data_IF_659176073417
#
_entry.id   IF_659176073417
#
_cell.length_a   1.000
_cell.length_b   1.000
_cell.length_c   1.000
_cell.angle_alpha   90.00
_cell.angle_beta   90.00
_cell.angle_gamma   90.00
#
_symmetry.space_group_name_H-M   'P 1'
#
loop_
_entity.id
_entity.type
_entity.pdbx_description
1 polymer ?
#
# COMPACT_ATOMS: atom_id res chain seq x y z
N UNK A 1 31.70 -13.86 -7.90
CA UNK A 1 31.22 -12.45 -8.33
C UNK A 1 30.83 -11.75 -7.04
N UNK A 2 32.01 -10.85 -6.74
CA UNK A 2 31.34 -9.32 -5.95
C UNK A 2 30.50 -8.41 -6.42
N UNK A 3 29.29 -8.43 -6.60
CA UNK A 3 28.58 -7.36 -6.75
C UNK A 3 28.56 -6.08 -5.99
N UNK A 4 30.03 -5.46 -6.08
CA UNK A 4 29.91 -4.15 -4.98
C UNK A 4 28.94 -3.11 -5.12
N UNK A 5 27.72 -3.74 -4.86
CA UNK A 5 26.45 -2.29 -3.86
C UNK A 5 26.91 -1.22 -4.53
N UNK A 6 27.36 -0.01 -4.49
CA UNK A 6 27.63 1.11 -4.37
C UNK A 6 26.12 1.96 -3.67
N UNK A 7 26.96 2.34 -2.48
CA UNK A 7 25.63 2.84 -1.42
C UNK A 7 25.44 4.29 -1.80
N UNK A 8 24.89 4.44 -2.58
CA UNK A 8 24.31 6.07 -3.55
C UNK A 8 23.50 6.57 -2.24
N UNK A 9 23.58 7.28 -1.97
CA UNK A 9 22.06 7.70 -1.23
C UNK A 9 21.15 7.75 -1.94
N UNK A 10 19.90 7.66 -1.56
CA UNK A 10 18.63 7.37 -2.71
C UNK A 10 17.74 9.11 -3.04
N UNK A 11 17.61 9.03 -4.09
CA UNK A 11 17.27 10.63 -4.21
C UNK A 11 15.52 10.34 -3.63
N UNK A 12 14.95 9.20 -3.66
CA UNK A 12 13.20 9.51 -3.46
C UNK A 12 13.24 7.40 -3.43
N UNK A 13 12.32 7.00 -2.22
CA UNK A 13 12.29 5.51 -2.26
C UNK A 13 10.57 5.68 -2.06
N UNK A 14 10.28 5.23 -2.30
CA UNK A 14 8.74 4.49 -2.59
C UNK A 14 8.46 2.80 -2.75
N UNK A 15 7.83 2.34 -1.47
CA UNK A 15 7.93 0.96 -0.97
C UNK A 15 6.28 0.62 -1.10
N UNK A 16 6.01 -0.38 -1.84
CA UNK A 16 4.77 -0.80 -1.48
C UNK A 16 5.05 -2.58 -0.78
N UNK A 17 3.74 -2.43 0.27
CA UNK A 17 3.69 -3.78 1.15
C UNK A 17 2.59 -4.62 1.30
N UNK A 18 2.27 -5.80 0.80
CA UNK A 18 1.20 -6.49 0.19
C UNK A 18 0.93 -7.64 1.11
N UNK A 19 0.19 -7.28 1.46
CA UNK A 19 -0.54 -8.73 2.75
C UNK A 19 -2.09 -9.48 2.36
N UNK A 20 -2.20 -10.10 1.64
CA UNK A 20 -2.92 -11.27 1.59
C UNK A 20 -3.63 -11.77 2.94
N UNK A 21 -5.11 -11.47 2.68
CA UNK A 21 -6.02 -12.19 4.03
C UNK A 21 -7.25 -12.90 2.91
N UNK A 22 -7.42 -13.68 4.13
CA UNK A 22 -8.68 -14.46 3.83
C UNK A 22 -9.91 -13.86 4.06
N UNK A 23 -10.79 -13.67 3.36
CA UNK A 23 -12.48 -13.14 2.97
C UNK A 23 -13.57 -14.08 3.55
N UNK A 24 -14.67 -14.69 4.50
CA UNK A 24 -15.58 -15.08 4.68
C UNK A 24 -16.46 -14.65 3.31
N UNK A 25 -16.85 -15.56 2.23
CA UNK A 25 -17.47 -15.45 1.46
C UNK A 25 -19.14 -14.79 1.27
N UNK A 26 -20.03 -15.20 2.88
CA UNK A 26 -20.92 -14.70 3.56
C UNK A 26 -20.75 -12.56 3.46
N UNK A 27 -19.58 -12.32 4.44
CA UNK A 27 -19.32 -11.20 4.51
C UNK A 27 -18.73 -10.90 3.75
N UNK A 28 -18.45 -10.58 2.38
CA UNK A 28 -17.65 -10.02 1.91
C UNK A 28 -18.40 -8.50 1.39
N UNK A 29 -19.59 -8.63 0.95
CA UNK A 29 -20.27 -7.71 0.33
C UNK A 29 -20.55 -6.52 2.02
N UNK A 30 -20.81 -7.19 3.19
CA UNK A 30 -20.56 -6.29 4.36
C UNK A 30 -19.52 -5.60 4.52
N UNK A 31 -18.44 -5.97 4.01
CA UNK A 31 -17.13 -5.59 4.20
C UNK A 31 -16.85 -4.49 3.40
N UNK A 32 -17.35 -4.51 1.86
CA UNK A 32 -17.70 -2.99 1.04
C UNK A 32 -18.15 -2.21 1.46
N UNK A 33 -19.22 -2.76 2.16
CA UNK A 33 -20.30 -1.71 2.51
C UNK A 33 -19.17 -0.61 3.95
N UNK A 34 -18.83 -1.28 4.46
CA UNK A 34 -17.81 -1.05 5.50
C UNK A 34 -16.90 0.16 5.19
N UNK A 35 -16.23 -0.76 4.02
CA UNK A 35 -14.95 0.10 3.25
C UNK A 35 -15.35 1.53 2.82
N UNK A 36 -16.58 1.56 2.09
CA UNK A 36 -17.36 2.58 1.84
C UNK A 36 -17.27 3.65 2.78
N UNK A 37 -18.05 3.07 4.21
CA UNK A 37 -18.45 3.87 5.04
C UNK A 37 -17.34 4.62 5.95
N UNK A 38 -16.37 3.80 5.45
CA UNK A 38 -14.88 4.24 6.13
C UNK A 38 -14.07 5.11 5.15
N UNK A 39 -14.90 5.93 4.14
CA UNK A 39 -14.07 7.03 3.22
C UNK A 39 -12.68 6.34 2.28
N UNK A 40 -12.90 4.72 1.72
CA UNK A 40 -12.35 4.22 0.68
C UNK A 40 -12.92 4.54 -0.64
N UNK A 41 -12.61 5.12 -1.27
CA UNK A 41 -13.18 5.17 -3.00
C UNK A 41 -12.48 3.44 -3.62
N UNK A 42 -13.17 3.49 -4.52
CA UNK A 42 -13.32 2.32 -5.48
C UNK A 42 -12.33 3.39 -6.61
N UNK A 43 -11.46 2.52 -6.72
CA UNK A 43 -10.57 2.51 -7.98
C UNK A 43 -11.09 2.37 -9.37
N UNK A 44 -11.47 3.70 -10.26
CA UNK A 44 -12.01 3.82 -11.00
C UNK A 44 -11.21 4.67 -12.39
N UNK A 45 -10.57 3.81 -13.33
CA UNK A 45 -9.90 4.63 -14.58
C UNK A 45 -10.27 5.48 -15.30
N UNK A 46 -11.54 5.66 -15.35
CA UNK A 46 -12.41 6.31 -15.81
C UNK A 46 -12.47 7.63 -15.02
N UNK A 47 -12.24 7.55 -13.69
CA UNK A 47 -12.45 9.06 -12.71
C UNK A 47 -10.52 9.31 -12.64
N UNK A 48 -10.66 10.28 -13.55
CA UNK A 48 -9.06 10.81 -13.77
C UNK A 48 -8.29 11.83 -12.39
N UNK A 49 -8.90 12.08 -11.38
CA UNK A 49 -8.95 12.38 -10.21
C UNK A 49 -8.12 11.83 -9.46
N UNK A 50 -8.27 10.50 -9.20
CA UNK A 50 -7.86 9.44 -8.53
C UNK A 50 -5.98 9.43 -9.42
N UNK A 51 -5.61 9.82 -10.83
CA UNK A 51 -4.33 9.83 -11.15
C UNK A 51 -3.23 10.23 -10.03
N UNK A 52 -2.75 10.93 -9.17
CA UNK A 52 -2.67 11.85 -8.18
C UNK A 52 -3.09 11.70 -6.88
N UNK A 53 -3.69 11.06 -6.90
CA UNK A 53 -4.41 11.03 -5.24
C UNK A 53 -4.11 10.12 -4.32
N UNK A 54 -3.24 9.31 -4.84
CA UNK A 54 -2.83 8.31 -3.54
C UNK A 54 -1.17 7.50 -3.80
N UNK A 55 -0.58 8.74 -4.20
CA UNK A 55 0.73 7.66 -5.14
C UNK A 55 2.14 8.73 -4.37
N UNK A 56 1.48 9.04 -3.44
CA UNK A 56 2.55 10.18 -2.79
C UNK A 56 2.93 11.15 -3.28
N UNK A 57 2.71 12.16 -4.13
CA UNK A 57 3.01 12.65 -5.13
C UNK A 57 3.67 12.64 -6.84
N UNK A 58 3.38 11.04 -6.66
CA UNK A 58 3.19 10.28 -8.04
C UNK A 58 2.37 10.47 -9.10
N UNK A 59 2.12 10.71 -10.27
CA UNK A 59 0.84 10.31 -11.27
C UNK A 59 0.75 9.29 -12.06
N UNK A 60 0.38 8.35 -11.73
CA UNK A 60 -0.40 7.48 -12.36
C UNK A 60 -1.51 7.55 -13.30
N UNK A 61 -0.85 7.34 -15.01
CA UNK A 61 -1.42 7.61 -15.96
C UNK A 61 -2.49 6.52 -16.48
N UNK A 62 -4.17 6.82 -15.58
CA UNK A 62 -4.72 5.99 -15.70
C UNK A 62 -5.13 5.47 -17.43
N UNK A 63 -4.71 6.22 -18.35
CA UNK A 63 -5.30 6.17 -19.84
C UNK A 63 -3.63 5.02 -20.02
N UNK A 64 -2.95 5.55 -19.72
CA UNK A 64 -1.43 4.50 -19.82
C UNK A 64 -1.61 3.03 -19.44
N UNK A 65 -2.03 2.87 -18.00
CA UNK A 65 -2.94 1.29 -17.65
C UNK A 65 -3.96 1.05 -18.85
N UNK A 66 -4.92 1.10 -19.08
CA UNK A 66 -5.97 1.18 -20.04
C UNK A 66 -5.21 0.81 -21.42
N UNK A 67 -4.65 1.63 -21.83
CA UNK A 67 -3.43 0.85 -23.43
C UNK A 67 -2.93 -0.22 -23.14
N UNK A 68 -2.01 -0.51 -21.52
CA UNK A 68 -0.98 -1.52 -21.60
C UNK A 68 -1.51 -2.50 -21.43
N UNK A 69 -2.70 -3.00 -20.87
CA UNK A 69 -3.16 -4.35 -20.44
C UNK A 69 -4.38 -4.67 -21.94
N UNK A 70 -4.15 -5.95 -22.43
CA UNK A 70 -5.03 -6.56 -23.52
C UNK A 70 -6.54 -6.42 -22.60
N UNK A 71 -7.38 -6.20 -23.98
CA UNK A 71 -9.01 -5.72 -23.35
C UNK A 71 -9.41 -6.93 -22.99
N UNK A 72 -9.02 -8.05 -22.80
CA UNK A 72 -9.92 -9.36 -22.32
C UNK A 72 -9.59 -9.36 -20.80
N UNK A 73 -8.52 -8.77 -20.46
CA UNK A 73 -7.88 -9.15 -18.88
C UNK A 73 -8.50 -7.53 -17.92
N UNK A 74 -8.55 -6.65 -19.03
CA UNK A 74 -8.71 -5.09 -18.11
C UNK A 74 -9.94 -4.97 -17.44
N UNK A 75 -11.37 -5.87 -17.87
CA UNK A 75 -11.95 -6.05 -17.08
C UNK A 75 -12.09 -6.23 -16.01
N UNK A 76 -11.34 -7.90 -15.56
CA UNK A 76 -10.98 -8.23 -14.60
C UNK A 76 -10.24 -8.15 -13.64
N UNK A 77 -8.74 -6.54 -14.13
CA UNK A 77 -7.83 -6.03 -13.56
C UNK A 77 -8.24 -4.55 -13.00
N UNK A 78 -9.53 -4.30 -13.65
CA UNK A 78 -10.17 -2.63 -13.16
C UNK A 78 -11.70 -2.76 -13.77
N UNK A 79 -12.15 -3.67 -12.80
CA UNK A 79 -13.31 -3.52 -13.17
C UNK A 79 -14.29 -2.22 -13.35
N UNK A 80 -15.40 -2.41 -14.12
CA UNK A 80 -15.91 -1.01 -14.03
C UNK A 80 -16.66 -0.23 -13.23
N UNK A 81 -17.47 -1.41 -12.25
CA UNK A 81 -17.52 -0.60 -10.77
C UNK A 81 -17.81 -1.88 -9.32
N UNK A 82 -18.09 -1.25 -8.67
CA UNK A 82 -17.50 -1.99 -7.11
C UNK A 82 -18.46 -3.34 -7.21
N UNK A 83 -19.61 -3.25 -7.61
CA UNK A 83 -20.40 -4.80 -7.34
C UNK A 83 -20.12 -5.80 -8.65
N UNK A 84 -19.11 -5.66 -9.50
CA UNK A 84 -18.33 -6.84 -10.64
C UNK A 84 -17.37 -7.90 -9.44
N UNK A 85 -17.94 -8.98 -9.22
CA UNK A 85 -17.44 -9.55 -8.30
C UNK A 85 -16.62 -10.74 -9.12
N UNK A 86 -16.51 -11.34 -10.69
CA UNK A 86 -15.57 -11.27 -11.34
C UNK A 86 -14.10 -10.95 -11.47
N UNK A 87 -14.51 -9.52 -10.95
CA UNK A 87 -12.40 -8.46 -10.96
C UNK A 87 -12.01 -8.36 -9.71
N UNK A 88 -10.73 -7.93 -10.22
CA UNK A 88 -9.76 -7.40 -8.71
C UNK A 88 -10.62 -6.04 -8.45
N UNK A 89 -11.37 -6.41 -7.12
CA UNK A 89 -12.41 -4.59 -6.45
C UNK A 89 -11.32 -3.89 -5.96
N UNK A 90 -10.87 -2.71 -6.58
CA UNK A 90 -9.91 -1.84 -5.72
C UNK A 90 -10.68 -0.97 -4.73
N UNK A 91 -10.56 -0.98 -3.41
CA UNK A 91 -10.87 -0.25 -2.51
C UNK A 91 -9.46 0.68 -1.55
N UNK A 92 -9.41 2.18 -1.95
CA UNK A 92 -8.19 3.20 -1.88
C UNK A 92 -8.64 4.04 -0.42
N UNK A 93 -7.90 4.24 0.22
CA UNK A 93 -8.09 5.12 0.69
C UNK A 93 -6.98 6.19 1.18
N UNK A 94 -6.74 7.16 1.08
CA UNK A 94 -5.60 8.28 1.02
C UNK A 94 -5.06 8.47 2.55
N UNK A 95 -4.34 8.30 3.39
CA UNK A 95 -3.49 8.69 4.47
C UNK A 95 -2.72 9.48 4.89
N UNK A 96 -1.36 9.81 4.31
CA UNK A 96 -1.17 10.52 4.35
C UNK A 96 -0.69 10.86 6.00
N UNK A 97 -0.04 9.64 6.25
CA UNK A 97 0.13 9.80 7.85
C UNK A 97 1.57 9.83 8.11
N UNK A 98 2.24 10.65 8.68
CA UNK A 98 3.43 10.61 9.07
C UNK A 98 3.72 10.16 10.31
N UNK A 99 4.87 8.96 10.21
CA UNK A 99 5.36 8.14 11.20
C UNK A 99 6.85 7.91 11.21
N UNK A 100 7.16 7.16 12.71
CA UNK A 100 8.40 7.09 12.66
C UNK A 100 9.14 5.63 12.69
N UNK A 101 10.19 4.83 12.30
CA UNK A 101 10.90 3.65 12.51
C UNK A 101 11.91 3.58 13.31
N UNK A 102 12.02 3.15 14.50
CA UNK A 102 12.64 3.44 15.45
C UNK A 102 13.08 1.76 15.67
N UNK A 103 14.55 1.68 14.86
CA UNK A 103 15.39 0.23 15.37
C UNK A 103 16.93 0.55 15.56
N UNK A 104 17.64 -0.76 16.32
CA UNK A 104 18.82 -0.30 16.87
C UNK A 104 19.76 -0.18 15.41
N UNK A 105 19.32 -0.38 14.18
CA UNK A 105 20.36 0.08 13.24
C UNK A 105 19.81 1.10 11.67
N UNK A 106 18.61 1.60 12.56
CA UNK A 106 18.00 2.98 11.65
C UNK A 106 16.94 3.34 12.24
N UNK A 107 16.92 4.52 12.57
CA UNK A 107 15.88 5.60 13.00
C UNK A 107 15.48 6.43 11.68
N UNK A 108 14.52 6.30 10.90
CA UNK A 108 14.20 7.40 9.79
C UNK A 108 12.32 7.41 10.03
N UNK A 109 11.96 8.93 9.62
CA UNK A 109 10.82 9.33 9.53
C UNK A 109 10.37 8.78 8.26
N UNK A 110 8.96 7.94 8.05
CA UNK A 110 8.10 7.70 6.70
C UNK A 110 7.02 8.05 6.47
N UNK A 111 6.09 8.33 5.44
CA UNK A 111 5.37 8.19 5.49
C UNK A 111 3.90 7.31 4.68
N UNK A 112 2.90 6.82 5.80
CA UNK A 112 2.03 5.70 4.92
C UNK A 112 0.84 6.85 4.11
N UNK A 113 1.93 6.73 2.40
CA UNK A 113 0.90 7.75 1.57
C UNK A 113 -0.99 7.21 1.52
N UNK A 114 -0.98 5.80 1.53
CA UNK A 114 -2.23 5.09 1.59
C UNK A 114 -2.37 3.58 1.15
N UNK A 115 -3.77 3.11 1.65
CA UNK A 115 -3.71 2.09 1.82
C UNK A 115 -4.49 1.61 0.92
N UNK A 116 -4.60 0.35 0.10
CA UNK A 116 -5.55 -0.11 -0.81
C UNK A 116 -6.19 -1.85 -0.05
N UNK A 117 -7.10 -2.05 -0.04
CA UNK A 117 -7.81 -3.29 -0.31
C UNK A 117 -8.30 -3.50 -1.36
N UNK A 118 -7.96 -5.00 -1.77
CA UNK A 118 -7.88 -5.84 -2.54
C UNK A 118 -8.74 -6.45 -2.89
N UNK A 119 -10.34 -6.91 -3.20
CA UNK A 119 -11.20 -8.13 -3.40
C UNK A 119 -10.94 -8.59 -4.33
N UNK A 120 -10.68 -10.06 -4.74
CA UNK A 120 -10.20 -10.63 -5.08
C UNK A 120 -11.37 -11.44 -5.59
N UNK A 121 -11.40 -12.28 -7.12
CA UNK A 121 -12.37 -13.46 -7.15
C UNK A 121 -11.35 -14.52 -6.04
N UNK A 122 -12.67 -15.35 -5.67
CA UNK A 122 -12.28 -16.70 -4.69
C UNK A 122 -11.81 -16.40 -3.13
N UNK A 123 -12.26 -15.22 -2.55
CA UNK A 123 -12.34 -15.26 -1.39
C UNK A 123 -11.04 -14.49 -1.08
N UNK A 124 -9.97 -14.39 -1.60
CA UNK A 124 -8.75 -13.43 -0.98
C UNK A 124 -9.00 -12.26 -0.84
N UNK A 125 -8.69 -11.72 0.19
CA UNK A 125 -8.06 -10.03 -0.15
C UNK A 125 -6.91 -9.96 -0.14
N UNK A 126 -6.41 -8.96 -0.84
CA UNK A 126 -5.15 -8.24 -0.27
C UNK A 126 -4.95 -6.70 0.87
N UNK A 127 -4.31 -6.07 1.47
CA UNK A 127 -4.16 -5.07 1.58
C UNK A 127 -2.67 -4.63 0.99
N UNK A 128 -2.69 -3.24 0.79
CA UNK A 128 -1.76 -2.95 -0.21
C UNK A 128 -1.29 -1.27 1.03
N UNK A 129 0.17 -1.18 1.33
CA UNK A 129 0.54 -0.39 2.10
C UNK A 129 1.66 0.59 1.29
N UNK A 130 1.18 1.58 0.94
CA UNK A 130 1.89 2.65 0.36
C UNK A 130 2.90 3.57 1.22
N UNK A 131 3.95 3.07 0.98
CA UNK A 131 4.91 3.96 1.70
C UNK A 131 6.24 5.27 1.25
N UNK A 132 6.17 5.88 1.80
CA UNK A 132 7.47 6.65 1.18
C UNK A 132 8.70 7.35 2.18
N UNK A 133 9.65 6.92 1.60
CA UNK A 133 10.69 7.04 2.86
C UNK A 133 11.68 8.48 2.28
N UNK A 134 12.15 9.03 3.42
CA UNK A 134 13.14 10.30 3.33
C UNK A 134 14.23 9.93 2.33
N UNK A 135 14.57 10.92 1.81
CA UNK A 135 16.25 11.22 0.74
C UNK A 135 17.04 11.14 1.77
N UNK A 136 18.07 10.90 1.06
CA UNK A 136 19.33 10.72 1.30
C UNK A 136 19.40 9.47 2.51
N UNK A 137 18.84 8.58 2.55
CA UNK A 137 18.78 6.97 3.03
C UNK A 137 19.72 6.28 2.45
N UNK A 138 21.06 5.14 2.78
CA UNK A 138 21.50 4.57 1.65
C UNK A 138 20.39 3.39 1.24
N UNK A 139 20.95 2.94 -0.04
CA UNK A 139 20.28 1.52 -0.18
C UNK A 139 19.97 0.45 0.40
N UNK A 140 21.02 0.03 1.52
CA UNK A 140 21.19 -1.05 2.58
C UNK A 140 20.00 -0.40 3.50
N UNK A 141 19.76 1.00 4.11
CA UNK A 141 18.85 1.05 5.09
C UNK A 141 17.59 1.26 4.45
N UNK A 142 17.38 1.39 2.88
CA UNK A 142 16.09 1.24 2.58
C UNK A 142 15.99 -0.30 2.48
N UNK A 143 16.41 -0.93 2.18
CA UNK A 143 16.10 -1.92 2.07
C UNK A 143 15.60 -3.05 3.71
N UNK A 144 16.60 -2.55 4.94
CA UNK A 144 16.40 -3.12 6.16
C UNK A 144 15.37 -2.89 6.78
N UNK A 145 14.84 -1.25 6.16
CA UNK A 145 13.37 -0.98 6.47
C UNK A 145 12.51 -1.71 5.72
N UNK A 146 12.76 -2.13 4.68
CA UNK A 146 11.41 -2.79 3.78
C UNK A 146 11.67 -4.18 4.47
N UNK A 147 13.09 -4.70 4.96
CA UNK A 147 12.58 -6.08 5.54
C UNK A 147 12.01 -6.65 6.95
N UNK A 148 12.70 -5.50 7.96
CA UNK A 148 11.87 -5.21 9.03
C UNK A 148 10.35 -5.23 8.65
N UNK A 149 9.91 -3.64 8.58
CA UNK A 149 8.60 -3.03 8.57
C UNK A 149 7.70 -4.10 7.88
N UNK A 150 7.86 -5.11 7.04
CA UNK A 150 7.15 -6.44 6.56
C UNK A 150 6.75 -7.20 7.59
N UNK A 151 7.39 -7.65 8.70
CA UNK A 151 7.30 -8.46 9.98
C UNK A 151 6.12 -7.38 10.29
N UNK A 152 4.70 -7.90 10.12
CA UNK A 152 4.07 -7.09 10.79
C UNK A 152 3.49 -7.57 12.25
N UNK A 153 3.73 -8.75 12.52
CA UNK A 153 3.97 -9.01 14.03
C UNK A 153 4.92 -10.14 14.19
N UNK A 154 5.63 -9.58 15.73
CA UNK A 154 6.43 -10.85 16.08
C UNK A 154 6.53 -11.77 16.19
N UNK A 155 7.32 -12.73 15.45
CA UNK A 155 6.87 -14.26 15.88
C UNK A 155 7.49 -14.77 16.77
N UNK A 156 8.60 -14.24 17.60
CA UNK A 156 8.84 -14.52 18.84
C UNK A 156 9.17 -13.96 19.22
N UNK A 157 9.05 -13.99 20.75
CA UNK A 157 9.37 -12.88 22.18
C UNK A 157 10.76 -12.29 21.67
N UNK A 158 11.85 -12.61 21.39
CA UNK A 158 13.05 -12.25 21.40
C UNK A 158 13.41 -10.91 19.62
N UNK A 159 12.07 -10.56 19.51
CA UNK A 159 11.75 -9.58 18.46
C UNK A 159 11.17 -8.28 18.92
N UNK A 160 11.00 -7.80 20.81
CA UNK A 160 10.36 -7.71 21.32
C UNK A 160 11.22 -6.29 21.48
N UNK A 161 12.32 -5.64 20.44
CA UNK A 161 12.99 -4.16 20.82
C UNK A 161 12.79 -3.21 19.68
N UNK A 162 11.75 -3.37 18.40
CA UNK A 162 10.79 -2.99 17.31
C UNK A 162 9.75 -2.17 17.95
N UNK A 163 10.18 -0.72 17.63
CA UNK A 163 8.79 0.28 18.21
C UNK A 163 8.67 0.83 16.60
N UNK A 164 7.38 0.74 16.43
CA UNK A 164 6.38 1.86 15.02
C UNK A 164 6.03 2.94 16.19
N UNK A 165 6.15 3.86 16.23
CA UNK A 165 5.78 4.97 16.77
C UNK A 165 4.97 5.82 15.68
N UNK A 166 3.85 5.38 15.71
CA UNK A 166 2.77 6.62 14.34
C UNK A 166 2.93 7.27 15.37
N UNK A 167 3.02 8.76 14.33
CA UNK A 167 3.00 10.34 15.21
C UNK A 167 1.29 10.30 15.67
N UNK A 168 0.54 10.16 16.93
CA UNK A 168 -0.68 9.98 17.02
C UNK A 168 -1.19 11.02 16.72
N UNK A 169 -2.24 11.14 15.31
CA UNK A 169 -2.93 11.90 14.74
C UNK A 169 -4.23 12.15 15.55
N UNK A 170 -4.74 13.11 16.94
CA UNK A 170 -5.56 13.92 17.27
C UNK A 170 -6.60 13.89 16.21
N UNK A 171 -7.14 12.63 16.09
CA UNK A 171 -9.03 12.64 15.06
C UNK A 171 -9.66 13.80 16.22
N UNK A 172 -9.35 15.03 15.55
CA UNK A 172 -10.51 15.81 16.16
C UNK A 172 -11.66 15.65 15.53
N UNK A 173 -12.80 15.21 15.96
CA UNK A 173 -14.40 14.88 15.51
C UNK A 173 -14.75 16.29 14.77
#
# INVERSE_FOLDING_TARGET
MDVKVKNDPTKRTFQQFIFPFTLEGKMIEKFVGKLLEDNFVFLNLKDMEQQNQFYGGHKVSHRKLEKYFMPYIEPILFPGHAKQKEGLRRFTKKLDIDCTFESPYLNTPFIINSIDIFICPFHIGMMNLRVTLPEGLSQNDVLYFGDTFRILEPIADDEEKRKLAAVKISMNR
#
